data_IF_550106215094
#
_entry.id   IF_550106215094
#
_cell.length_a   1.000
_cell.length_b   1.000
_cell.length_c   1.000
_cell.angle_alpha   90.00
_cell.angle_beta   90.00
_cell.angle_gamma   90.00
#
_symmetry.space_group_name_H-M   'P 1'
#
loop_
_entity.id
_entity.type
_entity.pdbx_description
1 polymer ?
#
# COMPACT_ATOMS: atom_id res chain seq x y z
N UNK A 1 -13.03 -36.89 -43.52
CA UNK A 1 -12.03 -37.23 -42.65
C UNK A 1 -11.57 -35.93 -42.24
N UNK A 2 -11.44 -34.76 -41.82
CA UNK A 2 -10.89 -33.61 -41.61
C UNK A 2 -10.34 -33.31 -40.22
N UNK A 3 -9.38 -33.59 -39.89
CA UNK A 3 -8.82 -33.64 -38.57
C UNK A 3 -8.62 -31.96 -38.35
N UNK A 4 -9.01 -31.00 -37.34
CA UNK A 4 -9.25 -29.73 -37.20
C UNK A 4 -7.57 -29.57 -36.34
N UNK A 5 -6.50 -28.54 -37.24
CA UNK A 5 -6.18 -28.05 -36.05
C UNK A 5 -5.97 -27.74 -35.03
N UNK A 6 -6.05 -27.75 -34.02
CA UNK A 6 -6.56 -26.43 -32.67
C UNK A 6 -5.73 -25.51 -32.65
N UNK A 7 -5.60 -24.21 -32.24
CA UNK A 7 -4.94 -23.60 -32.27
C UNK A 7 -3.62 -23.82 -31.20
N UNK A 8 -2.51 -23.46 -31.92
CA UNK A 8 -1.01 -23.61 -31.02
C UNK A 8 -1.59 -22.30 -29.60
N UNK A 9 -1.22 -23.22 -28.11
CA UNK A 9 -1.04 -22.42 -26.94
C UNK A 9 0.04 -21.13 -27.18
N UNK A 10 -0.90 -20.00 -26.78
CA UNK A 10 0.15 -18.60 -26.68
C UNK A 10 1.06 -18.38 -25.25
N UNK A 11 1.99 -19.22 -26.07
CA UNK A 11 3.21 -19.09 -25.13
C UNK A 11 3.59 -18.00 -24.47
N UNK A 12 2.61 -16.96 -23.80
CA UNK A 12 2.92 -16.07 -23.17
C UNK A 12 4.43 -16.30 -22.20
N UNK A 13 5.61 -15.00 -22.49
CA UNK A 13 6.96 -15.50 -21.26
C UNK A 13 6.10 -15.29 -20.03
N UNK A 14 6.13 -17.09 -19.24
CA UNK A 14 6.13 -16.66 -18.22
C UNK A 14 7.42 -16.08 -17.38
N UNK A 15 6.30 -14.92 -16.70
CA UNK A 15 7.03 -14.19 -15.58
C UNK A 15 7.06 -15.57 -14.27
N UNK A 16 7.65 -15.76 -13.87
CA UNK A 16 7.51 -17.06 -12.47
C UNK A 16 8.03 -15.14 -11.64
N UNK A 17 6.91 -14.98 -11.31
CA UNK A 17 6.62 -14.15 -10.11
C UNK A 17 6.59 -14.73 -8.53
N UNK A 18 7.98 -14.17 -8.22
CA UNK A 18 8.92 -14.94 -7.10
C UNK A 18 8.27 -13.49 -5.99
N UNK A 19 7.66 -14.09 -4.81
CA UNK A 19 6.89 -13.12 -3.51
C UNK A 19 8.91 -12.84 -3.06
N UNK A 20 8.50 -11.84 -2.22
CA UNK A 20 10.05 -11.85 -1.72
C UNK A 20 11.16 -12.89 -0.48
N UNK A 21 9.94 -13.49 -0.12
CA UNK A 21 10.07 -15.21 0.43
C UNK A 21 11.50 -15.58 -0.70
N UNK A 22 10.51 -15.83 -1.68
CA UNK A 22 11.24 -16.56 -2.65
C UNK A 22 12.40 -16.14 -3.61
N UNK A 23 12.39 -14.40 -3.62
CA UNK A 23 13.65 -13.72 -4.30
C UNK A 23 14.90 -13.63 -2.88
N UNK A 24 14.47 -13.52 -1.65
CA UNK A 24 15.62 -13.69 -0.45
C UNK A 24 16.02 -15.17 -0.65
N UNK A 25 15.26 -16.22 -0.37
CA UNK A 25 15.95 -17.37 -0.82
C UNK A 25 16.33 -17.97 -1.93
N UNK A 26 15.96 -17.45 -3.06
CA UNK A 26 16.64 -17.61 -4.44
C UNK A 26 18.16 -17.01 -4.31
N UNK A 27 18.22 -15.79 -3.58
CA UNK A 27 19.38 -14.75 -3.40
C UNK A 27 20.47 -15.50 -2.80
N UNK A 28 19.86 -15.92 -1.75
CA UNK A 28 20.59 -16.96 -0.71
C UNK A 28 21.20 -18.32 -0.97
N UNK A 29 20.26 -19.34 -1.70
CA UNK A 29 20.40 -20.16 -2.44
C UNK A 29 21.45 -19.97 -3.71
N UNK A 30 21.57 -19.03 -4.66
CA UNK A 30 22.40 -18.33 -5.39
C UNK A 30 24.02 -17.81 -4.78
N UNK A 31 23.75 -17.12 -4.04
CA UNK A 31 25.28 -17.23 -2.76
C UNK A 31 25.86 -18.23 -2.36
N UNK A 32 24.61 -19.37 -1.96
CA UNK A 32 25.25 -20.59 -1.39
C UNK A 32 25.78 -21.32 -2.44
N UNK A 33 25.51 -21.38 -3.51
CA UNK A 33 25.02 -22.25 -4.96
C UNK A 33 26.40 -22.61 -5.67
N UNK A 34 26.89 -20.85 -6.01
CA UNK A 34 27.43 -20.45 -6.62
C UNK A 34 28.81 -20.08 -6.41
N UNK A 35 28.76 -20.36 -5.26
CA UNK A 35 30.62 -20.11 -4.63
C UNK A 35 30.46 -20.11 -3.26
N UNK A 36 31.76 -21.12 -2.75
CA UNK A 36 31.81 -20.92 -1.46
C UNK A 36 32.85 -19.41 -1.13
N UNK A 37 32.28 -19.08 0.04
CA UNK A 37 33.12 -17.79 -0.02
C UNK A 37 34.20 -17.53 0.37
N UNK A 38 34.95 -18.59 0.64
CA UNK A 38 36.52 -18.78 0.48
C UNK A 38 37.09 -18.15 -0.62
N UNK A 39 36.89 -18.19 -1.63
CA UNK A 39 37.33 -18.25 -3.03
C UNK A 39 37.53 -16.24 -3.65
N UNK A 40 36.11 -15.80 -2.85
CA UNK A 40 36.37 -14.05 -3.25
C UNK A 40 36.00 -13.49 -2.22
N UNK A 41 36.54 -12.84 -1.83
CA UNK A 41 36.28 -12.30 -0.45
C UNK A 41 35.84 -10.79 -0.54
N UNK A 42 35.93 -10.20 -1.71
CA UNK A 42 36.06 -8.62 -1.73
C UNK A 42 34.86 -8.53 -2.09
N UNK A 43 33.79 -9.41 -2.98
CA UNK A 43 32.86 -9.55 -3.47
C UNK A 43 33.19 -8.88 -5.33
N UNK A 44 32.51 -9.56 -6.18
CA UNK A 44 32.63 -9.32 -7.59
C UNK A 44 31.89 -8.40 -7.87
N UNK A 45 32.10 -6.99 -8.60
CA UNK A 45 31.45 -6.00 -8.78
C UNK A 45 30.78 -6.61 -10.15
N UNK A 46 30.91 -7.21 -10.91
CA UNK A 46 29.64 -8.22 -12.58
C UNK A 46 28.49 -8.62 -11.61
N UNK A 47 28.64 -9.17 -10.31
CA UNK A 47 27.26 -10.29 -9.79
C UNK A 47 26.23 -8.40 -9.06
N UNK A 48 26.85 -7.83 -9.14
CA UNK A 48 25.34 -6.80 -8.33
C UNK A 48 24.75 -6.46 -9.75
N UNK A 49 25.38 -6.16 -10.68
CA UNK A 49 25.49 -5.86 -11.96
C UNK A 49 24.59 -6.79 -12.77
N UNK A 50 24.65 -8.03 -12.39
CA UNK A 50 23.83 -9.50 -13.18
C UNK A 50 23.13 -9.63 -12.63
N UNK A 51 22.93 -9.14 -10.75
CA UNK A 51 21.80 -9.23 -10.23
C UNK A 51 20.70 -8.11 -10.48
N UNK A 52 21.20 -6.74 -10.35
CA UNK A 52 20.50 -5.93 -11.33
C UNK A 52 19.78 -6.34 -12.60
N UNK A 53 20.65 -7.47 -13.66
CA UNK A 53 19.83 -7.33 -14.53
C UNK A 53 19.25 -8.45 -14.53
N UNK A 54 19.06 -9.74 -13.74
CA UNK A 54 18.00 -10.30 -13.60
C UNK A 54 16.67 -10.02 -12.49
N UNK A 55 17.41 -8.88 -12.03
CA UNK A 55 16.17 -8.07 -11.80
C UNK A 55 15.18 -7.63 -12.70
N UNK A 56 15.94 -7.34 -13.54
CA UNK A 56 15.33 -6.70 -14.56
C UNK A 56 14.43 -7.47 -15.40
N UNK A 57 14.54 -8.89 -15.53
CA UNK A 57 14.45 -9.79 -15.95
C UNK A 57 12.77 -10.70 -14.84
N UNK A 58 13.08 -10.13 -13.74
CA UNK A 58 11.95 -10.15 -12.78
C UNK A 58 11.56 -9.02 -12.30
N UNK A 59 10.15 -9.11 -12.78
CA UNK A 59 9.67 -7.49 -12.07
C UNK A 59 9.07 -7.89 -11.02
N UNK A 60 9.82 -7.36 -9.77
CA UNK A 60 9.45 -7.96 -8.20
C UNK A 60 8.32 -6.61 -8.22
N UNK A 61 7.15 -6.56 -8.09
CA UNK A 61 6.40 -6.04 -8.11
C UNK A 61 6.65 -5.88 -5.96
N UNK A 62 6.22 -4.36 -5.96
CA UNK A 62 6.43 -4.11 -4.55
C UNK A 62 5.53 -4.74 -3.80
N UNK A 63 5.51 -5.19 -2.92
CA UNK A 63 4.57 -5.57 -1.57
C UNK A 63 3.32 -4.17 -1.67
N UNK A 64 2.56 -4.15 -0.91
CA UNK A 64 1.55 -3.15 -0.16
C UNK A 64 2.36 -2.61 0.99
N UNK A 65 3.45 -3.36 1.68
CA UNK A 65 3.93 -2.61 3.19
C UNK A 65 5.14 -2.08 2.19
N UNK A 66 5.75 -1.66 1.42
CA UNK A 66 6.43 -0.98 0.42
C UNK A 66 6.00 -0.21 -0.07
N UNK A 67 4.46 -0.07 -1.00
CA UNK A 67 4.03 0.94 -1.41
C UNK A 67 3.36 1.69 -0.06
N UNK A 68 3.25 1.48 1.06
CA UNK A 68 2.52 1.73 2.37
C UNK A 68 3.60 2.84 3.31
N UNK A 69 5.16 2.35 2.85
CA UNK A 69 6.35 3.11 3.39
C UNK A 69 6.86 4.44 2.88
N UNK A 70 6.03 4.66 1.65
CA UNK A 70 6.30 6.30 1.11
C UNK A 70 4.30 7.04 1.27
N UNK A 71 3.67 6.59 2.26
CA UNK A 71 2.39 6.95 2.18
C UNK A 71 2.41 8.02 4.31
N UNK A 72 1.77 9.03 3.97
CA UNK A 72 2.13 9.91 5.09
C UNK A 72 1.60 8.91 6.46
N UNK A 73 2.08 9.16 7.37
CA UNK A 73 1.62 8.66 8.59
C UNK A 73 0.71 9.57 9.25
N UNK A 74 -0.37 8.80 10.30
CA UNK A 74 -1.08 10.12 11.21
C UNK A 74 -1.08 10.25 12.07
N UNK A 75 -0.10 9.42 12.92
CA UNK A 75 0.41 9.61 14.26
C UNK A 75 1.07 11.18 13.85
N UNK A 76 1.42 11.73 13.29
CA UNK A 76 2.57 12.88 12.95
C UNK A 76 1.31 14.27 13.14
N UNK A 77 -0.03 13.87 12.84
CA UNK A 77 -1.00 14.89 13.06
C UNK A 77 -1.22 15.52 14.90
N UNK A 78 -0.79 16.38 15.41
CA UNK A 78 -1.16 17.34 16.45
C UNK A 78 -2.62 17.59 16.51
N UNK A 79 -3.28 18.04 15.94
CA UNK A 79 -4.58 18.69 15.60
C UNK A 79 -5.17 18.09 14.29
N UNK A 80 -6.62 19.33 14.29
CA UNK A 80 -7.63 18.82 13.30
C UNK A 80 -7.11 19.61 11.73
N UNK A 81 -5.98 20.45 11.81
CA UNK A 81 -5.76 21.32 10.84
C UNK A 81 -4.51 20.43 10.03
N UNK A 82 -3.76 19.50 11.15
CA UNK A 82 -2.67 18.80 10.85
C UNK A 82 -3.40 17.08 10.09
N UNK A 83 -4.19 16.87 10.71
CA UNK A 83 -5.10 15.59 10.05
C UNK A 83 -4.84 15.69 8.94
N UNK A 84 -5.95 16.85 8.48
CA UNK A 84 -6.78 17.05 7.13
C UNK A 84 -5.37 17.28 6.38
N UNK A 85 -4.21 18.33 6.60
CA UNK A 85 -2.97 18.21 5.60
C UNK A 85 -2.52 16.50 5.50
N UNK A 86 -2.10 15.70 6.21
CA UNK A 86 -1.94 14.50 6.31
C UNK A 86 -3.02 13.71 5.33
N UNK A 87 -4.43 13.88 5.01
CA UNK A 87 -5.24 13.45 4.43
C UNK A 87 -4.81 14.11 3.13
N UNK A 88 -4.67 15.20 3.10
CA UNK A 88 -4.46 16.02 1.40
C UNK A 88 -2.95 15.16 0.91
N UNK A 89 -1.94 15.06 1.65
CA UNK A 89 -0.21 14.21 1.52
C UNK A 89 -0.83 12.70 0.88
N UNK A 90 -2.15 12.11 1.90
CA UNK A 90 -2.62 10.98 1.42
C UNK A 90 -3.27 10.72 0.06
N UNK A 91 -3.86 11.55 -0.73
CA UNK A 91 -4.52 11.97 -1.87
C UNK A 91 -3.04 12.03 -2.64
N UNK A 92 -2.57 13.24 -2.52
CA UNK A 92 -0.75 13.28 -3.32
C UNK A 92 -0.56 11.89 -3.86
N UNK A 93 -0.26 11.05 -2.50
CA UNK A 93 0.58 9.96 -2.28
C UNK A 93 -0.10 8.96 -3.50
N UNK A 94 -1.30 8.97 -3.58
CA UNK A 94 -2.37 8.01 -4.10
C UNK A 94 -2.44 8.51 -5.93
N UNK A 95 -1.82 9.42 -6.28
CA UNK A 95 -1.89 10.20 -7.61
C UNK A 95 -2.81 10.69 -7.84
N UNK A 96 -3.05 11.28 -6.72
CA UNK A 96 -4.20 12.54 -6.57
C UNK A 96 -6.00 11.94 -7.72
N UNK A 97 -6.52 10.72 -6.47
CA UNK A 97 -7.64 10.50 -7.19
C UNK A 97 -8.44 11.63 -7.15
N UNK A 98 -9.54 11.82 -8.41
CA UNK A 98 -10.93 12.94 -7.73
C UNK A 98 -11.36 12.29 -6.75
N UNK A 99 -11.99 13.56 -6.11
CA UNK A 99 -13.43 13.45 -4.89
C UNK A 99 -14.34 12.77 -5.37
N UNK A 100 -15.24 12.18 -6.63
CA UNK A 100 -16.01 11.83 -7.42
C UNK A 100 -15.32 9.99 -7.66
N UNK A 101 -14.14 9.96 -7.44
CA UNK A 101 -13.45 8.53 -7.86
C UNK A 101 -13.91 7.71 -6.24
N UNK A 102 -13.48 9.16 -5.73
CA UNK A 102 -13.54 8.39 -4.41
C UNK A 102 -14.87 8.19 -3.50
N UNK A 103 -15.58 9.03 -3.87
CA UNK A 103 -17.55 9.05 -4.23
C UNK A 103 -17.80 7.85 -4.28
N UNK A 104 -17.38 7.25 -5.55
CA UNK A 104 -18.26 6.12 -6.38
C UNK A 104 -17.67 4.46 -5.89
N UNK A 105 -16.70 4.64 -4.80
CA UNK A 105 -17.02 3.25 -3.83
C UNK A 105 -17.75 3.11 -3.07
N UNK A 106 -17.87 2.16 -2.57
CA UNK A 106 -18.68 1.59 -1.98
C UNK A 106 -18.42 2.04 -0.21
N UNK A 107 -18.40 2.06 1.23
CA UNK A 107 -20.36 2.66 0.74
C UNK A 107 -20.40 3.73 0.49
N UNK A 108 -22.10 4.07 -0.02
CA UNK A 108 -22.35 5.04 -0.46
C UNK A 108 -21.86 6.52 0.30
N UNK A 109 -21.41 7.72 -0.75
CA UNK A 109 -21.07 8.83 -0.31
C UNK A 109 -21.49 10.17 -1.00
N UNK A 110 -20.97 10.95 -1.43
CA UNK A 110 -21.03 12.46 -2.29
C UNK A 110 -19.24 12.35 -2.79
N UNK A 111 -19.02 13.26 -3.77
CA UNK A 111 -17.88 13.87 -4.07
C UNK A 111 -17.72 15.14 -3.17
N UNK A 112 -19.03 16.03 -2.60
CA UNK A 112 -18.59 17.01 -1.49
C UNK A 112 -18.39 16.21 -0.04
N UNK A 113 -18.71 15.13 0.14
CA UNK A 113 -18.37 14.71 1.64
C UNK A 113 -17.06 14.69 1.70
N UNK A 114 -16.27 13.59 0.11
CA UNK A 114 -14.90 13.65 0.04
C UNK A 114 -13.99 14.22 -0.03
N UNK A 115 -14.48 16.18 -0.51
CA UNK A 115 -13.94 17.49 -0.36
C UNK A 115 -13.76 17.54 0.90
N UNK A 116 -15.00 17.35 1.75
CA UNK A 116 -15.53 18.28 2.91
C UNK A 116 -14.36 17.43 4.26
N UNK A 117 -13.71 16.21 3.94
CA UNK A 117 -12.61 15.12 4.53
C UNK A 117 -11.35 15.97 4.04
N UNK A 118 -10.53 16.20 2.99
CA UNK A 118 -9.69 16.80 3.00
C UNK A 118 -9.87 18.54 3.21
N UNK A 119 -11.11 19.00 2.45
CA UNK A 119 -10.82 20.37 2.61
C UNK A 119 -11.78 21.25 3.54
N UNK A 120 -12.67 20.84 4.16
CA UNK A 120 -13.49 21.43 5.18
C UNK A 120 -13.00 22.05 7.11
N UNK A 121 -13.54 22.26 7.23
CA UNK A 121 -12.84 23.28 8.91
C UNK A 121 -13.54 22.58 9.80
N UNK A 122 -14.04 21.89 10.25
CA UNK A 122 -14.61 20.75 11.27
C UNK A 122 -13.61 19.26 11.25
N UNK A 123 -13.53 18.52 12.05
CA UNK A 123 -13.16 17.18 12.39
C UNK A 123 -13.81 16.80 11.64
N UNK A 124 -13.68 15.79 10.45
CA UNK A 124 -14.45 15.16 9.82
C UNK A 124 -14.98 13.70 10.57
N UNK A 125 -16.09 12.71 10.43
CA UNK A 125 -16.73 11.48 10.77
C UNK A 125 -15.74 10.68 10.74
N UNK A 126 -15.21 9.29 11.28
CA UNK A 126 -14.77 8.30 11.06
C UNK A 126 -15.10 7.66 9.69
N UNK A 127 -16.38 7.19 9.66
CA UNK A 127 -16.82 6.34 8.38
C UNK A 127 -16.47 7.24 7.02
N UNK A 128 -16.55 8.68 7.06
CA UNK A 128 -15.94 9.73 6.12
C UNK A 128 -14.31 9.34 5.90
N UNK A 129 -13.83 9.46 7.21
CA UNK A 129 -12.39 9.38 6.60
C UNK A 129 -12.03 7.76 6.61
N UNK A 130 -12.28 6.95 6.86
CA UNK A 130 -12.09 5.43 6.41
C UNK A 130 -12.05 4.96 5.11
N UNK A 131 -13.18 5.76 4.65
CA UNK A 131 -13.87 6.20 3.24
C UNK A 131 -12.80 6.53 2.02
N UNK A 132 -12.46 7.66 2.73
CA UNK A 132 -11.41 8.19 1.77
C UNK A 132 -10.09 7.75 1.96
N UNK A 133 -9.70 7.06 2.70
CA UNK A 133 -7.84 6.62 3.12
C UNK A 133 -8.08 5.09 2.22
N UNK A 134 -9.23 4.26 2.46
CA UNK A 134 -9.80 3.41 1.47
C UNK A 134 -9.58 3.54 0.21
N UNK A 135 -9.88 4.44 -0.33
CA UNK A 135 -10.29 5.17 -1.78
C UNK A 135 -8.72 5.39 -2.08
N UNK A 136 -7.93 6.28 -1.35
CA UNK A 136 -6.82 6.52 -1.54
C UNK A 136 -5.63 5.25 -1.99
N UNK A 137 -6.11 3.96 -0.98
CA UNK A 137 -5.39 3.10 -0.70
C UNK A 137 -5.44 2.04 -2.13
N UNK A 138 -6.79 1.69 -2.73
CA UNK A 138 -7.27 1.22 -3.55
C UNK A 138 -6.78 1.88 -5.02
N UNK A 139 -6.55 3.32 -5.34
CA UNK A 139 -5.88 3.80 -6.29
C UNK A 139 -4.59 4.09 -6.78
N UNK A 140 -3.72 3.71 -5.01
CA UNK A 140 -2.26 3.26 -5.42
C UNK A 140 -2.54 1.77 -4.97
N UNK A 141 -3.22 1.06 -5.71
CA UNK A 141 -3.16 -0.91 -6.01
C UNK A 141 -2.90 -1.31 -4.73
N UNK A 142 -3.30 -0.67 -3.53
CA UNK A 142 -3.14 -1.35 -1.98
C UNK A 142 -4.21 -2.14 -1.84
N UNK A 143 -4.65 -3.72 -1.42
CA UNK A 143 -5.65 -3.95 -0.94
C UNK A 143 -5.71 -3.31 0.18
N UNK A 144 -6.84 -2.52 1.01
CA UNK A 144 -7.07 -1.97 2.31
C UNK A 144 -7.77 -3.31 3.19
N UNK A 145 -8.25 -4.21 2.45
CA UNK A 145 -9.02 -5.88 3.38
C UNK A 145 -7.51 -6.49 3.49
N UNK A 146 -6.20 -6.15 2.95
CA UNK A 146 -5.04 -7.15 3.37
C UNK A 146 -5.03 -6.49 5.32
N UNK A 147 -4.24 -7.61 5.78
CA UNK A 147 -3.43 -7.51 6.86
C UNK A 147 -2.71 -6.08 6.84
N UNK A 148 -2.16 -5.64 6.20
CA UNK A 148 -1.14 -4.61 5.80
C UNK A 148 -2.10 -3.38 5.77
N UNK A 149 -3.28 -3.12 5.05
CA UNK A 149 -4.32 -2.50 4.62
C UNK A 149 -5.27 -1.81 5.49
N UNK A 150 -6.07 -2.71 6.52
CA UNK A 150 -6.44 -2.96 7.76
C UNK A 150 -5.40 -2.25 9.00
N UNK A 151 -3.92 -3.09 8.89
CA UNK A 151 -3.44 -2.33 10.45
C UNK A 151 -2.53 -0.48 9.35
N UNK A 152 -3.18 -0.10 8.32
CA UNK A 152 -2.92 1.35 8.00
C UNK A 152 -4.34 1.82 8.44
N UNK A 153 -5.79 1.42 7.89
CA UNK A 153 -6.84 1.88 8.52
C UNK A 153 -6.85 2.13 10.03
N UNK A 154 -6.30 1.34 10.87
CA UNK A 154 -6.54 1.45 12.50
C UNK A 154 -5.74 2.36 12.73
N UNK A 155 -3.99 2.96 12.11
CA UNK A 155 -3.21 3.85 12.75
C UNK A 155 -4.27 5.44 12.37
N UNK A 156 -5.22 5.27 11.12
CA UNK A 156 -5.67 6.71 11.07
C UNK A 156 -6.68 6.63 12.04
N UNK A 157 -7.23 5.33 12.49
CA UNK A 157 -8.69 5.59 13.49
C UNK A 157 -8.07 5.90 14.69
N UNK A 158 -6.72 5.60 14.87
CA UNK A 158 -5.91 5.69 16.39
C UNK A 158 -5.63 7.34 16.51
N UNK A 159 -5.36 7.74 15.38
CA UNK A 159 -5.20 9.20 15.43
C UNK A 159 -6.55 9.82 15.39
N UNK A 160 -7.52 9.85 14.37
CA UNK A 160 -9.14 10.34 14.28
C UNK A 160 -9.52 10.39 15.89
N UNK A 161 -9.75 9.35 16.64
CA UNK A 161 -9.44 9.30 18.00
C UNK A 161 -8.98 10.50 18.88
N UNK A 162 -7.61 10.29 18.58
CA UNK A 162 -7.05 11.15 19.10
C UNK A 162 -7.11 12.20 19.35
N UNK A 163 -7.06 13.19 18.33
CA UNK A 163 -7.94 14.48 17.68
C UNK A 163 -9.33 14.96 18.06
N UNK A 164 -10.30 13.33 17.83
CA UNK A 164 -11.38 14.01 18.41
C UNK A 164 -11.80 13.98 20.07
N UNK A 165 -10.73 13.69 20.98
CA UNK A 165 -10.50 13.72 22.24
C UNK A 165 -10.20 14.68 22.70
N UNK A 166 -9.24 15.04 21.88
CA UNK A 166 -8.43 16.46 22.64
C UNK A 166 -9.16 18.09 22.43
N UNK A 167 -10.32 17.73 20.91
CA UNK A 167 -11.16 18.51 20.71
C UNK A 167 -12.54 18.31 21.67
N UNK A 168 -12.91 17.19 22.07
CA UNK A 168 -13.96 17.37 23.33
C UNK A 168 -13.73 17.38 24.09
N UNK A 169 -12.49 17.35 24.75
CA UNK A 169 -12.50 17.36 26.29
C UNK A 169 -12.68 15.96 27.03
N UNK A 170 -12.82 15.11 26.38
CA UNK A 170 -13.43 13.65 26.81
C UNK A 170 -12.44 12.70 26.03
N UNK A 171 -11.86 12.08 27.03
CA UNK A 171 -10.70 10.88 26.91
C UNK A 171 -11.17 10.14 25.75
N UNK A 172 -10.55 9.63 24.98
CA UNK A 172 -10.55 8.66 24.13
C UNK A 172 -10.95 6.94 24.36
N UNK A 173 -12.68 6.99 24.14
CA UNK A 173 -13.36 5.79 24.19
C UNK A 173 -12.75 4.68 23.06
N UNK A 174 -12.39 3.81 24.04
CA UNK A 174 -12.10 2.04 23.49
C UNK A 174 -12.83 2.03 22.56
N UNK A 175 -11.99 0.98 21.66
CA UNK A 175 -12.48 0.33 19.98
C UNK A 175 -13.57 -0.37 20.85
N UNK A 176 -14.94 -0.82 20.47
CA UNK A 176 -15.77 -1.98 20.56
C UNK A 176 -14.90 -3.58 20.41
N UNK A 177 -14.78 -4.70 20.57
CA UNK A 177 -14.49 -5.66 20.63
C UNK A 177 -14.57 -5.97 19.09
N UNK A 178 -13.75 -6.81 18.25
CA UNK A 178 -13.76 -7.38 17.08
C UNK A 178 -14.97 -8.47 17.29
N UNK A 179 -16.13 -8.32 16.41
CA UNK A 179 -17.03 -9.63 16.91
C UNK A 179 -17.43 -10.21 15.71
#
# INVERSE_FOLDING_TARGET
>A
MTRSAGPAPDLRPDALYLDQLGYRRIRALFRASLYALAQYPQGRGDIEETLRRVAVVVRVRPTGAERLADFPRPDLAADVVGFRDLLRQLRLAAGEPAFAALARRPPVGSASTMWNVAAGSGTPTWPATRKFVRGCLEEAGINPGSSEGEAYLYDWECAWRRIRSQRTGRPAESPPPAG
#
